data_IF_051735305723
#
_entry.id   IF_051735305723
#
_cell.length_a   1.000
_cell.length_b   1.000
_cell.length_c   1.000
_cell.angle_alpha   90.00
_cell.angle_beta   90.00
_cell.angle_gamma   90.00
#
_symmetry.space_group_name_H-M   'P 1'
#
loop_
_entity.id
_entity.type
_entity.pdbx_description
1 polymer ?
#
# COMPACT_ATOMS: atom_id res chain seq x y z
N UNK A 1 30.38 11.24 -0.08
CA UNK A 1 30.05 10.58 -1.24
C UNK A 1 28.94 10.88 -1.64
N UNK A 2 28.22 12.11 -2.53
CA UNK A 2 27.89 12.49 -3.15
C UNK A 2 26.81 11.31 -4.03
N UNK A 3 25.82 10.63 -3.71
CA UNK A 3 25.54 9.72 -4.51
C UNK A 3 24.72 10.33 -5.83
N UNK A 4 25.17 10.39 -7.01
CA UNK A 4 25.04 10.20 -8.42
C UNK A 4 23.54 11.29 -8.48
N UNK A 5 23.04 12.39 -8.73
CA UNK A 5 21.36 12.54 -8.75
C UNK A 5 20.70 12.05 -9.82
N UNK A 6 21.14 11.10 -10.23
CA UNK A 6 20.83 10.04 -11.50
C UNK A 6 19.89 9.20 -10.64
N UNK A 7 20.71 8.33 -9.85
CA UNK A 7 20.26 7.16 -8.54
C UNK A 7 18.90 7.51 -7.83
N UNK A 8 18.79 9.22 -7.79
CA UNK A 8 17.71 9.71 -6.70
C UNK A 8 16.38 9.36 -7.75
N UNK A 9 16.15 9.58 -8.69
CA UNK A 9 15.43 9.15 -9.67
C UNK A 9 14.36 8.04 -10.13
N UNK A 10 14.69 7.24 -9.65
CA UNK A 10 14.85 5.37 -9.76
C UNK A 10 14.26 4.84 -8.56
N UNK A 11 13.01 3.95 -8.99
CA UNK A 11 12.37 3.07 -8.74
C UNK A 11 13.42 1.50 -7.74
N UNK A 12 13.80 1.53 -6.79
CA UNK A 12 14.40 0.43 -6.66
C UNK A 12 13.66 -1.09 -6.88
N UNK A 13 13.68 -1.88 -7.76
CA UNK A 13 13.43 -2.73 -7.54
C UNK A 13 14.68 -4.26 -6.90
N UNK A 14 13.29 -4.63 -6.06
CA UNK A 14 14.16 -5.90 -5.40
C UNK A 14 14.03 -7.25 -5.85
N UNK A 15 14.42 -8.35 -6.23
CA UNK A 15 14.52 -9.89 -6.51
C UNK A 15 14.55 -10.21 -5.26
N UNK A 16 13.81 -11.70 -5.02
CA UNK A 16 13.86 -12.38 -4.15
C UNK A 16 13.58 -14.10 -4.89
N UNK A 17 14.62 -14.87 -4.45
CA UNK A 17 14.51 -16.36 -4.83
C UNK A 17 12.95 -16.83 -4.84
N UNK A 18 12.36 -16.33 -3.40
CA UNK A 18 10.78 -16.31 -3.07
C UNK A 18 10.24 -15.47 -4.18
N UNK A 19 9.82 -14.88 -5.14
CA UNK A 19 9.45 -14.37 -5.84
C UNK A 19 9.43 -14.82 -6.79
N UNK A 20 9.86 -16.10 -7.58
CA UNK A 20 10.15 -16.95 -8.96
C UNK A 20 10.81 -15.21 -9.66
N UNK A 21 12.02 -14.88 -9.41
CA UNK A 21 12.40 -13.62 -9.42
C UNK A 21 11.58 -12.68 -10.23
N UNK A 22 10.35 -12.54 -10.53
CA UNK A 22 9.87 -11.31 -10.38
C UNK A 22 10.07 -9.99 -9.56
N UNK A 23 10.59 -9.23 -10.22
CA UNK A 23 10.87 -7.55 -9.86
C UNK A 23 9.55 -7.51 -8.68
N UNK A 24 10.15 -7.11 -7.75
CA UNK A 24 8.78 -5.91 -6.78
C UNK A 24 9.48 -4.77 -6.26
N UNK A 25 8.75 -4.00 -5.29
CA UNK A 25 9.36 -2.69 -4.71
C UNK A 25 8.90 -3.01 -3.68
N UNK A 26 8.98 -1.76 -2.56
CA UNK A 26 8.71 -1.59 -1.48
C UNK A 26 7.57 -0.36 -1.72
N UNK A 27 6.63 0.19 -1.35
CA UNK A 27 5.97 1.11 -1.22
C UNK A 27 5.65 1.56 0.76
N UNK A 28 5.06 3.03 0.86
CA UNK A 28 4.30 3.30 2.01
C UNK A 28 3.68 4.21 1.51
N UNK A 29 2.11 4.41 1.89
CA UNK A 29 1.25 5.05 2.00
C UNK A 29 0.50 5.38 3.29
N UNK A 30 0.84 7.03 4.06
CA UNK A 30 -0.03 7.02 5.23
C UNK A 30 0.28 5.72 6.49
N UNK A 31 1.80 5.63 7.08
CA UNK A 31 2.46 4.92 7.56
C UNK A 31 1.98 3.15 7.31
N UNK A 32 1.82 2.70 6.37
CA UNK A 32 1.60 1.26 5.77
C UNK A 32 2.29 1.02 4.49
N UNK A 33 2.80 -0.16 4.97
CA UNK A 33 3.64 -0.81 4.56
C UNK A 33 3.43 -1.80 3.24
N UNK A 34 4.04 -1.59 2.18
CA UNK A 34 3.15 -2.75 0.80
C UNK A 34 4.49 -3.25 0.32
N UNK A 35 4.31 -4.48 -0.47
CA UNK A 35 5.29 -5.41 -1.64
C UNK A 35 3.95 -5.24 -2.31
N UNK A 36 4.64 -4.98 -3.60
CA UNK A 36 3.80 -4.05 -4.79
C UNK A 36 4.70 -5.09 -5.90
N UNK A 37 4.06 -5.01 -7.46
CA UNK A 37 4.99 -5.02 -8.52
C UNK A 37 5.16 -3.70 -9.10
N UNK A 38 6.40 -3.37 -9.72
CA UNK A 38 6.73 -2.29 -10.56
C UNK A 38 6.34 -1.80 -11.92
N UNK A 39 5.84 -2.97 -12.46
CA UNK A 39 4.79 -2.64 -13.36
C UNK A 39 3.91 -3.39 -13.63
N UNK A 40 2.65 -3.40 -14.48
CA UNK A 40 1.65 -3.76 -14.60
C UNK A 40 1.70 -4.86 -15.15
N UNK A 41 1.95 -6.26 -15.22
CA UNK A 41 2.23 -7.52 -15.33
C UNK A 41 1.15 -8.22 -16.80
N UNK A 42 0.11 -7.09 -17.47
CA UNK A 42 -1.08 -7.32 -17.64
C UNK A 42 -2.33 -8.81 -17.21
N UNK A 43 -1.92 -8.14 -15.56
CA UNK A 43 -2.93 -8.84 -15.47
C UNK A 43 -4.09 -7.89 -15.60
N UNK A 44 -5.43 -8.27 -15.85
CA UNK A 44 -6.83 -7.62 -16.01
C UNK A 44 -7.46 -7.68 -14.64
N UNK A 45 -7.23 -6.61 -13.54
CA UNK A 45 -7.70 -6.81 -12.75
C UNK A 45 -8.03 -5.17 -13.18
N UNK A 46 -9.34 -4.55 -12.87
CA UNK A 46 -10.11 -3.64 -12.09
C UNK A 46 -10.86 -4.07 -10.93
N UNK A 47 -10.16 -3.40 -10.00
CA UNK A 47 -8.99 -1.99 -10.06
C UNK A 47 -7.57 -2.20 -9.88
N UNK A 48 -7.18 -2.98 -10.05
CA UNK A 48 -5.38 -3.29 -10.45
C UNK A 48 -4.50 -3.58 -9.43
N UNK A 49 -5.24 -4.76 -8.74
CA UNK A 49 -3.81 -4.97 -7.59
C UNK A 49 -2.21 -5.58 -8.31
N UNK A 50 -2.61 -4.21 -7.82
CA UNK A 50 -0.52 -4.16 -7.86
C UNK A 50 0.37 -4.89 -6.73
N UNK A 51 -0.83 -4.49 -5.79
CA UNK A 51 -0.29 -4.49 -4.35
C UNK A 51 0.05 -6.54 -4.48
N UNK A 52 1.27 -7.04 -3.93
CA UNK A 52 1.41 -8.15 -3.71
C UNK A 52 0.86 -8.68 -1.98
N UNK A 53 1.45 -7.78 -1.28
CA UNK A 53 0.95 -8.16 0.30
C UNK A 53 0.89 -6.97 1.18
N UNK A 54 0.11 -6.58 1.79
CA UNK A 54 -0.09 -5.38 2.93
C UNK A 54 1.29 -6.12 4.43
N UNK A 55 2.28 -5.31 4.93
CA UNK A 55 3.24 -5.52 6.14
C UNK A 55 2.78 -5.12 7.35
N UNK A 56 2.08 -4.94 7.45
CA UNK A 56 1.55 -4.05 8.83
C UNK A 56 0.26 -3.36 8.84
N UNK A 57 -0.30 -3.35 10.10
CA UNK A 57 -1.39 -2.23 11.09
C UNK A 57 -0.40 -1.11 11.32
N UNK A 58 -1.20 0.34 10.37
CA UNK A 58 -0.31 1.03 11.36
C UNK A 58 -0.37 1.30 12.96
N UNK A 59 0.47 1.95 13.32
CA UNK A 59 0.87 2.09 14.61
C UNK A 59 0.54 3.75 15.48
N UNK A 60 -0.47 3.70 15.64
CA UNK A 60 -0.59 5.71 15.49
C UNK A 60 -0.29 5.99 17.16
N UNK A 61 0.84 4.93 17.80
CA UNK A 61 1.27 5.21 19.45
C UNK A 61 2.48 5.76 19.16
N UNK A 62 3.08 6.00 18.21
CA UNK A 62 4.46 5.90 17.43
C UNK A 62 4.48 7.43 16.59
N UNK A 63 5.74 8.27 16.91
CA UNK A 63 6.10 9.03 16.03
C UNK A 63 6.36 8.75 14.38
N UNK A 64 5.64 9.39 13.53
CA UNK A 64 5.96 9.65 12.26
C UNK A 64 7.78 8.85 11.55
N UNK A 65 8.54 10.26 12.69
CA UNK A 65 9.94 9.29 12.17
C UNK A 65 10.57 8.08 12.19
N UNK A 66 9.44 7.13 13.02
CA UNK A 66 9.72 5.83 13.44
C UNK A 66 9.07 5.10 12.62
N UNK A 67 7.84 5.50 12.26
CA UNK A 67 6.63 4.63 10.88
C UNK A 67 7.50 5.22 10.01
N UNK A 68 8.20 6.13 9.07
CA UNK A 68 8.68 6.22 8.52
C UNK A 68 9.70 4.78 7.74
N UNK A 69 10.68 4.65 8.68
CA UNK A 69 11.60 3.24 8.39
C UNK A 69 10.89 2.04 9.00
N UNK A 70 10.50 1.97 9.94
CA UNK A 70 9.79 0.94 11.06
C UNK A 70 8.23 0.33 11.20
N UNK A 71 8.19 -0.92 10.98
CA UNK A 71 6.46 -1.60 11.10
C UNK A 71 7.21 -2.58 11.50
N UNK A 72 5.87 -3.23 12.63
CA UNK A 72 5.84 -4.10 12.94
C UNK A 72 5.05 -5.50 12.31
N UNK A 73 5.61 -6.63 11.87
CA UNK A 73 5.07 -7.24 10.77
C UNK A 73 3.98 -8.71 11.62
N UNK A 74 2.97 -7.77 11.29
CA UNK A 74 1.33 -8.90 11.89
C UNK A 74 1.44 -9.54 10.05
N UNK A 75 1.60 -10.84 9.46
CA UNK A 75 1.16 -11.24 8.61
C UNK A 75 -0.57 -11.05 8.58
N UNK A 76 -1.29 -10.75 7.34
CA UNK A 76 -2.56 -11.14 7.16
C UNK A 76 -2.98 -12.83 6.59
N UNK A 77 -4.28 -12.85 6.42
CA UNK A 77 -4.55 -14.01 5.90
C UNK A 77 -3.58 -14.43 4.33
N UNK A 78 -2.91 -14.13 3.80
CA UNK A 78 -2.56 -13.70 2.45
C UNK A 78 -0.90 -14.28 2.77
N UNK A 79 -0.72 -13.95 3.85
CA UNK A 79 0.99 -13.69 4.27
C UNK A 79 1.48 -15.28 4.58
N UNK A 80 2.48 -16.03 4.98
CA UNK A 80 3.10 -17.01 5.93
C UNK A 80 3.50 -15.88 6.99
N UNK A 81 3.20 -16.98 8.24
CA UNK A 81 3.99 -16.85 8.82
C UNK A 81 5.54 -16.25 8.99
N UNK A 82 6.21 -16.21 9.69
CA UNK A 82 7.81 -16.04 10.02
C UNK A 82 8.27 -16.54 10.66
N UNK A 83 8.79 -18.17 10.63
CA UNK A 83 9.38 -18.71 11.67
C UNK A 83 10.89 -18.92 11.26
N UNK A 84 11.92 -18.31 11.80
CA UNK A 84 13.15 -18.80 11.41
C UNK A 84 13.61 -20.33 12.10
N UNK A 85 13.27 -21.12 12.78
CA UNK A 85 13.76 -22.24 13.12
C UNK A 85 13.23 -23.57 11.73
N UNK A 86 12.27 -22.97 10.91
CA UNK A 86 12.01 -23.67 9.76
C UNK A 86 13.34 -23.94 8.55
N UNK A 87 13.96 -24.82 8.77
CA UNK A 87 14.68 -24.92 7.68
C UNK A 87 14.22 -25.87 5.84
N UNK A 88 13.06 -26.30 5.97
CA UNK A 88 12.69 -26.58 4.62
C UNK A 88 11.92 -25.66 3.85
N UNK A 89 12.35 -24.70 3.49
CA UNK A 89 11.45 -23.87 2.98
C UNK A 89 11.11 -23.50 2.06
N UNK A 90 10.99 -24.03 1.10
CA UNK A 90 10.79 -23.89 -0.24
C UNK A 90 9.32 -23.95 -1.02
N UNK A 91 8.29 -24.70 -0.47
CA UNK A 91 7.19 -24.65 -0.64
C UNK A 91 6.44 -23.75 -0.54
N UNK A 92 6.29 -23.78 1.49
CA UNK A 92 5.69 -22.97 2.32
C UNK A 92 6.11 -21.48 1.76
N UNK A 93 7.14 -20.96 1.37
CA UNK A 93 7.80 -19.39 1.57
C UNK A 93 7.48 -18.70 -0.08
N UNK A 94 7.07 -19.04 -1.02
CA UNK A 94 6.88 -18.68 -2.63
C UNK A 94 5.80 -17.28 -1.95
N UNK A 95 5.20 -17.68 -1.40
CA UNK A 95 4.55 -16.06 -0.87
C UNK A 95 4.68 -15.14 0.56
N UNK A 96 5.73 -15.74 1.37
CA UNK A 96 5.95 -14.95 2.58
C UNK A 96 6.87 -14.00 2.35
N UNK A 97 6.08 -12.61 2.68
CA UNK A 97 6.39 -11.32 2.45
C UNK A 97 7.74 -10.95 3.15
N UNK A 98 8.04 -11.21 4.40
CA UNK A 98 8.97 -10.86 5.23
C UNK A 98 10.16 -11.91 4.89
N UNK A 99 10.38 -13.35 4.24
CA UNK A 99 11.48 -13.87 3.34
C UNK A 99 11.75 -12.97 1.97
N UNK A 100 10.86 -12.56 1.38
CA UNK A 100 10.97 -11.35 -0.28
C UNK A 100 11.94 -10.37 0.58
N UNK A 101 10.83 -9.66 2.20
CA UNK A 101 12.03 -8.36 2.33
C UNK A 101 13.46 -9.12 2.81
N UNK A 102 13.83 -10.07 3.72
CA UNK A 102 14.95 -10.29 4.38
C UNK A 102 15.80 -10.91 3.34
N UNK A 103 15.35 -11.58 2.09
CA UNK A 103 16.35 -12.42 1.05
C UNK A 103 16.27 -11.39 -0.34
N UNK A 104 16.12 -10.35 -0.20
CA UNK A 104 16.01 -9.15 -1.34
C UNK A 104 17.60 -8.85 -1.66
N UNK A 105 17.87 -8.80 -3.22
CA UNK A 105 18.72 -8.07 -3.65
C UNK A 105 18.15 -7.21 -4.22
N UNK A 106 18.63 -5.88 -4.13
CA UNK A 106 19.73 -5.42 -3.04
C UNK A 106 18.75 -5.64 -2.02
N UNK A 107 19.59 -5.29 -0.87
CA UNK A 107 19.05 -5.48 0.42
C UNK A 107 17.72 -4.37 1.29
N UNK A 108 16.89 -4.46 0.79
CA UNK A 108 15.69 -3.27 1.73
C UNK A 108 15.47 -3.36 3.02
N UNK A 109 15.99 -4.54 3.79
CA UNK A 109 14.90 -4.30 4.69
C UNK A 109 15.73 -5.85 5.88
N UNK A 110 15.64 -5.25 6.91
CA UNK A 110 16.63 -6.01 8.32
C UNK A 110 16.01 -5.93 9.46
N UNK A 111 15.93 -7.10 10.32
CA UNK A 111 15.08 -7.29 11.49
C UNK A 111 16.14 -6.85 12.65
N UNK A 112 15.12 -6.03 13.36
CA UNK A 112 16.05 -5.84 14.38
C UNK A 112 16.12 -6.02 15.70
N UNK A 113 15.55 -7.48 15.66
CA UNK A 113 15.34 -8.31 17.05
C UNK A 113 14.14 -8.16 18.19
N UNK A 114 13.76 -6.98 18.02
CA UNK A 114 12.56 -6.43 18.51
C UNK A 114 11.34 -7.61 18.67
N UNK A 115 10.57 -7.50 19.31
CA UNK A 115 9.54 -8.39 19.30
C UNK A 115 8.27 -8.16 20.27
N UNK A 116 6.93 -8.07 19.64
CA UNK A 116 5.79 -7.85 20.79
C UNK A 116 4.71 -8.79 20.57
N UNK A 117 3.93 -8.86 21.44
CA UNK A 117 2.66 -9.83 21.12
C UNK A 117 1.77 -9.08 20.44
N UNK A 118 0.64 -9.23 19.41
CA UNK A 118 -0.30 -8.86 18.90
C UNK A 118 -1.59 -9.62 18.56
N UNK A 119 -2.98 -9.30 18.13
CA UNK A 119 -3.54 -10.31 17.97
C UNK A 119 -3.16 -10.54 16.54
N UNK A 120 -3.31 -12.05 15.75
CA UNK A 120 -2.91 -11.79 14.41
C UNK A 120 -3.86 -11.45 13.71
N UNK A 121 -3.91 -10.86 12.40
CA UNK A 121 -4.71 -10.62 11.45
C UNK A 121 -5.35 -11.41 10.51
N UNK A 122 -4.67 -12.60 10.75
CA UNK A 122 -4.72 -13.61 9.97
C UNK A 122 -5.97 -14.55 10.51
N UNK A 123 -7.58 -14.22 9.75
CA UNK A 123 -8.32 -14.75 9.64
C UNK A 123 -8.54 -16.64 10.22
N UNK A 124 -8.17 -17.52 9.62
CA UNK A 124 -7.70 -19.02 10.04
C UNK A 124 -7.40 -18.83 11.78
N UNK A 125 -6.43 -17.70 12.21
CA UNK A 125 -6.22 -17.88 13.44
C UNK A 125 -6.89 -17.01 14.58
N UNK A 126 -8.44 -16.91 14.02
CA UNK A 126 -9.07 -16.00 15.26
C UNK A 126 -8.80 -14.88 15.96
N UNK A 127 -7.71 -14.37 15.93
CA UNK A 127 -7.35 -13.48 17.21
C UNK A 127 -6.44 -13.82 17.80
N UNK A 128 -6.01 -14.92 17.70
CA UNK A 128 -4.51 -15.69 18.90
C UNK A 128 -3.80 -14.61 18.68
N UNK A 129 -3.10 -14.52 19.99
CA UNK A 129 -2.04 -13.65 19.94
C UNK A 129 -0.31 -14.67 19.42
N UNK A 130 -0.16 -13.20 18.79
CA UNK A 130 1.39 -13.74 17.82
C UNK A 130 2.29 -12.98 18.37
N UNK A 131 3.48 -13.52 17.99
CA UNK A 131 4.72 -12.82 18.53
C UNK A 131 5.17 -12.17 17.07
N UNK A 132 5.05 -10.30 16.59
CA UNK A 132 5.18 -9.65 15.68
C UNK A 132 6.94 -9.52 15.82
N UNK A 133 7.58 -9.23 14.72
CA UNK A 133 8.34 -8.97 14.44
C UNK A 133 8.85 -7.21 14.04
N UNK A 134 9.45 -7.07 14.75
CA UNK A 134 10.18 -5.49 14.30
C UNK A 134 10.78 -5.34 13.11
N UNK A 135 10.13 -4.97 11.71
CA UNK A 135 11.27 -4.26 10.55
C UNK A 135 11.59 -3.10 10.02
N UNK A 136 12.96 -2.68 10.29
CA UNK A 136 13.85 -2.04 9.52
C UNK A 136 13.41 -1.80 8.23
N UNK A 137 13.53 -0.86 7.59
CA UNK A 137 13.65 -0.81 6.14
C UNK A 137 14.79 0.39 5.61
N UNK A 138 15.65 -0.37 5.43
CA UNK A 138 17.46 0.49 5.30
C UNK A 138 17.58 1.04 3.71
N UNK A 139 16.16 1.21 3.06
CA UNK A 139 16.45 1.39 1.69
C UNK A 139 15.53 2.76 1.90
N UNK A 140 16.67 3.85 0.96
CA UNK A 140 16.29 4.85 0.88
C UNK A 140 14.57 5.36 0.56
N UNK A 141 13.89 6.50 0.84
CA UNK A 141 12.56 6.67 0.68
C UNK A 141 12.62 7.07 -0.59
N UNK A 142 13.56 7.83 -1.74
CA UNK A 142 13.58 8.00 -2.67
C UNK A 142 13.31 6.77 -3.88
N UNK A 143 13.76 5.93 -3.15
CA UNK A 143 14.16 4.50 -3.86
C UNK A 143 12.50 3.70 -3.95
N UNK A 144 11.62 3.78 -2.79
CA UNK A 144 10.48 3.48 -2.86
C UNK A 144 9.10 3.87 -3.98
N UNK A 145 8.01 2.85 -4.40
CA UNK A 145 7.73 3.14 -5.21
C UNK A 145 6.59 4.08 -5.11
N UNK A 146 5.97 5.20 -5.20
CA UNK A 146 4.99 6.15 -4.84
C UNK A 146 3.76 5.70 -5.55
N UNK A 147 2.49 6.26 -4.50
CA UNK A 147 1.38 6.39 -4.48
C UNK A 147 0.41 7.35 -5.19
N UNK A 148 -0.07 7.70 -6.31
CA UNK A 148 -0.84 8.96 -6.28
C UNK A 148 -1.69 9.18 -5.07
N UNK A 149 -1.72 10.41 -4.50
CA UNK A 149 -2.89 10.35 -3.33
C UNK A 149 -4.61 10.48 -3.99
N UNK A 150 -4.86 11.45 -4.94
CA UNK A 150 -5.71 11.56 -5.76
C UNK A 150 -6.13 10.06 -6.16
N UNK A 151 -5.68 9.51 -7.71
CA UNK A 151 -6.44 8.26 -7.64
C UNK A 151 -6.14 7.31 -7.90
N UNK A 152 -5.21 6.92 -6.41
CA UNK A 152 -4.74 6.02 -6.37
C UNK A 152 -3.58 4.86 -7.08
N UNK A 153 -3.60 5.29 -8.14
CA UNK A 153 -2.79 4.93 -9.30
C UNK A 153 -1.38 4.57 -8.39
N UNK A 154 -0.74 3.85 -8.65
CA UNK A 154 1.14 3.36 -8.53
C UNK A 154 1.85 3.75 -9.52
N UNK A 155 3.16 4.32 -9.07
CA UNK A 155 4.10 5.07 -10.02
C UNK A 155 4.46 3.68 -10.49
N UNK A 156 4.64 4.10 -11.98
CA UNK A 156 5.72 2.89 -12.79
C UNK A 156 7.14 2.95 -13.28
N UNK A 157 7.70 1.71 -12.43
CA UNK A 157 8.94 1.54 -13.15
C UNK A 157 9.33 1.92 -14.56
N UNK A 158 10.01 2.84 -14.57
CA UNK A 158 10.87 3.28 -16.19
C UNK A 158 10.23 4.80 -16.65
N UNK A 159 9.57 5.25 -15.68
CA UNK A 159 8.87 6.98 -15.99
C UNK A 159 9.93 7.47 -15.82
N UNK A 160 10.40 8.47 -17.13
CA UNK A 160 11.49 9.05 -17.40
C UNK A 160 11.06 10.51 -16.08
N UNK A 161 10.49 10.85 -15.08
CA UNK A 161 10.24 11.54 -13.60
C UNK A 161 9.66 10.82 -12.81
N UNK A 162 9.84 11.02 -11.80
CA UNK A 162 9.61 10.48 -10.64
C UNK A 162 8.02 11.83 -10.21
N UNK A 163 6.90 11.29 -9.58
CA UNK A 163 6.13 12.06 -9.20
C UNK A 163 6.47 13.02 -8.10
N UNK A 164 5.79 14.16 -8.57
CA UNK A 164 6.38 14.75 -7.27
C UNK A 164 5.41 14.77 -5.42
N UNK A 165 6.19 14.96 -4.89
CA UNK A 165 6.07 15.33 -3.68
C UNK A 165 4.87 16.12 -3.12
N UNK A 166 3.73 16.02 -2.73
CA UNK A 166 2.72 17.18 -2.46
C UNK A 166 2.82 17.30 -0.67
N UNK A 167 2.99 16.55 -0.19
CA UNK A 167 3.22 16.37 1.12
C UNK A 167 4.12 15.56 2.27
N UNK A 168 3.58 14.90 3.41
CA UNK A 168 4.50 13.95 4.30
C UNK A 168 3.93 12.33 3.16
N UNK A 169 4.86 12.16 2.66
CA UNK A 169 3.94 10.77 1.87
C UNK A 169 3.23 10.86 1.24
N UNK A 170 2.81 12.26 0.53
CA UNK A 170 1.89 12.16 -0.39
C UNK A 170 2.38 12.77 -2.26
N UNK A 171 1.90 11.83 -3.21
CA UNK A 171 2.41 11.87 -4.20
C UNK A 171 1.47 12.02 -5.30
N UNK A 172 1.58 12.89 -6.36
CA UNK A 172 0.40 13.35 -7.27
C UNK A 172 1.15 12.55 -8.70
N UNK A 173 0.49 11.64 -9.42
CA UNK A 173 0.84 11.53 -10.33
C UNK A 173 -0.06 12.71 -11.66
N UNK A 174 1.13 12.73 -12.86
CA UNK A 174 1.25 13.82 -13.69
C UNK A 174 -0.61 14.43 -14.41
N UNK A 175 -1.27 13.01 -14.48
CA UNK A 175 -2.77 13.25 -15.05
C UNK A 175 -3.26 14.31 -13.55
N UNK A 176 -3.28 13.46 -12.54
CA UNK A 176 -3.99 14.60 -11.30
C UNK A 176 -3.32 16.10 -11.42
N UNK A 177 -1.94 16.38 -11.29
CA UNK A 177 -1.25 17.75 -11.34
C UNK A 177 -1.77 18.25 -12.56
N UNK A 178 -2.45 17.82 -13.59
CA UNK A 178 -2.67 18.85 -14.72
C UNK A 178 -4.15 19.10 -14.93
N UNK A 179 -5.13 18.13 -14.11
CA UNK A 179 -6.48 18.18 -13.67
C UNK A 179 -6.79 19.41 -12.56
N UNK A 180 -7.07 20.81 -13.30
CA UNK A 180 -7.01 22.14 -13.11
C UNK A 180 -7.81 22.06 -11.58
N UNK A 181 -7.13 22.33 -10.97
CA UNK A 181 -7.54 22.78 -9.26
C UNK A 181 -9.37 22.80 -8.80
N UNK A 182 -10.04 23.21 -10.02
CA UNK A 182 -11.42 23.42 -9.73
C UNK A 182 -12.51 21.91 -10.16
N UNK A 183 -12.03 21.47 -10.22
CA UNK A 183 -12.18 20.05 -10.20
C UNK A 183 -12.35 19.26 -9.13
N UNK A 184 -11.10 19.79 -8.26
CA UNK A 184 -10.51 19.27 -7.00
C UNK A 184 -11.41 19.13 -5.62
N UNK A 185 -13.05 20.10 -6.16
CA UNK A 185 -13.82 19.78 -4.37
C UNK A 185 -14.89 19.74 -4.33
N UNK A 186 -15.72 19.11 -5.82
CA UNK A 186 -16.71 18.59 -5.34
C UNK A 186 -16.90 17.08 -5.40
N UNK A 187 -16.20 16.28 -6.29
CA UNK A 187 -16.34 15.03 -6.87
C UNK A 187 -15.03 14.12 -5.42
N UNK A 188 -14.71 15.08 -4.93
CA UNK A 188 -13.64 14.02 -4.40
C UNK A 188 -13.96 14.32 -2.31
N UNK A 189 -15.34 14.94 -2.22
CA UNK A 189 -15.44 14.63 -1.09
C UNK A 189 -15.75 13.06 -0.61
N UNK A 190 -16.84 12.60 -1.51
CA UNK A 190 -17.41 11.36 -1.50
C UNK A 190 -16.30 10.18 -1.84
N UNK A 191 -15.37 10.33 -2.27
CA UNK A 191 -14.39 9.18 -2.90
C UNK A 191 -13.60 9.16 -1.68
N UNK A 192 -13.36 10.25 -1.21
CA UNK A 192 -11.91 9.95 0.19
C UNK A 192 -12.94 9.87 1.54
N UNK A 193 -14.48 10.17 1.80
CA UNK A 193 -14.99 10.02 2.52
C UNK A 193 -15.43 8.42 2.85
N UNK A 194 -15.49 7.75 1.78
CA UNK A 194 -15.84 6.19 1.48
C UNK A 194 -14.46 5.29 1.33
N UNK A 195 -13.42 6.11 0.86
CA UNK A 195 -12.24 4.88 1.15
C UNK A 195 -11.40 5.57 2.62
N UNK A 196 -11.02 6.80 3.21
CA UNK A 196 -10.98 6.83 4.66
C UNK A 196 -11.63 6.65 6.07
N UNK A 197 -13.22 6.00 5.98
CA UNK A 197 -14.22 5.60 6.67
C UNK A 197 -14.89 4.39 6.21
N UNK A 198 -14.70 3.82 4.92
CA UNK A 198 -15.40 2.42 4.66
C UNK A 198 -14.94 1.22 3.94
N UNK A 199 -13.53 1.90 3.67
CA UNK A 199 -12.57 0.65 2.90
C UNK A 199 -11.92 -0.55 4.02
N UNK A 200 -11.49 0.15 5.36
CA UNK A 200 -11.29 -0.46 6.34
C UNK A 200 -12.31 -1.25 7.12
N UNK A 201 -13.96 -0.99 6.48
CA UNK A 201 -14.85 -1.72 7.03
C UNK A 201 -15.32 -3.09 6.04
N UNK A 202 -14.39 -2.81 4.65
CA UNK A 202 -14.84 -3.80 3.53
C UNK A 202 -14.02 -5.23 3.65
N UNK A 203 -12.70 -4.87 4.56
CA UNK A 203 -11.92 -6.00 5.04
C UNK A 203 -12.88 -6.76 6.08
N UNK A 204 -13.78 -6.81 6.17
CA UNK A 204 -14.20 -7.37 7.39
C UNK A 204 -16.00 -7.81 7.03
N UNK A 205 -16.28 -7.53 5.76
CA UNK A 205 -17.21 -8.81 5.20
C UNK A 205 -17.82 -9.01 3.59
N UNK A 206 -17.27 -10.22 3.40
CA UNK A 206 -17.77 -10.29 2.00
C UNK A 206 -16.86 -10.48 0.83
N UNK A 207 -15.90 -11.54 0.86
CA UNK A 207 -15.06 -11.72 -0.65
C UNK A 207 -16.06 -12.68 -1.40
N UNK A 208 -17.42 -13.24 -0.92
CA UNK A 208 -18.50 -13.94 -1.54
C UNK A 208 -19.41 -12.68 -1.97
N UNK A 209 -20.02 -12.64 -3.13
CA UNK A 209 -20.96 -11.82 -4.07
C UNK A 209 -20.21 -10.62 -4.02
N UNK A 210 -19.98 -10.23 -5.25
CA UNK A 210 -21.11 -9.20 -5.99
C UNK A 210 -20.83 -9.41 -7.90
N UNK A 211 -21.71 -9.78 -8.35
CA UNK A 211 -21.81 -10.02 -9.54
C UNK A 211 -22.05 -8.48 -10.03
N UNK A 212 -21.24 -8.48 -11.31
CA UNK A 212 -21.12 -7.00 -12.60
C UNK A 212 -22.62 -6.23 -12.38
N UNK A 213 -22.71 -4.75 -12.18
CA UNK A 213 -23.71 -4.07 -12.69
C UNK A 213 -22.62 -2.94 -12.98
N UNK A 214 -22.40 -2.72 -15.00
CA UNK A 214 -22.11 -1.93 -15.13
C UNK A 214 -23.46 -1.01 -15.84
N UNK A 215 -23.30 0.12 -15.39
CA UNK A 215 -23.68 1.29 -16.45
C UNK A 215 -23.57 2.22 -16.46
N UNK A 216 -23.14 3.34 -17.43
CA UNK A 216 -22.50 4.78 -17.77
C UNK A 216 -23.65 5.22 -16.81
N UNK A 217 -22.95 6.34 -16.98
CA UNK A 217 -23.52 7.94 -16.61
C UNK A 217 -24.56 8.35 -17.75
N UNK A 218 -25.84 8.25 -17.22
CA UNK A 218 -26.91 9.66 -17.66
C UNK A 218 -28.18 9.40 -16.44
N UNK A 219 -27.78 11.01 -16.27
CA UNK A 219 -29.52 11.22 -15.33
C UNK A 219 -29.65 10.65 -14.33
N UNK A 220 -29.39 11.01 -12.84
CA UNK A 220 -29.91 11.17 -11.98
C UNK A 220 -30.30 12.92 -11.12
N UNK A 221 -31.41 13.17 -11.68
CA UNK A 221 -32.29 14.23 -10.59
C UNK A 221 -32.14 14.26 -9.34
N UNK A 222 -31.50 14.90 -8.41
CA UNK A 222 -31.60 14.36 -6.68
C UNK A 222 -33.26 14.80 -6.45
N UNK A 223 -33.79 14.12 -5.18
CA UNK A 223 -34.30 14.43 -4.51
C UNK A 223 -34.52 15.71 -3.61
N UNK A 224 -35.35 16.61 -4.19
CA UNK A 224 -34.80 18.13 -3.23
C UNK A 224 -34.77 18.22 -1.95
N UNK A 225 -34.90 17.32 -1.04
CA UNK A 225 -35.06 17.32 0.42
C UNK A 225 -33.43 17.40 0.97
N UNK A 226 -32.52 16.89 0.30
CA UNK A 226 -31.03 17.48 0.97
C UNK A 226 -30.24 18.63 0.29
N UNK A 227 -31.00 19.57 -0.59
CA UNK A 227 -30.51 20.68 -0.73
C UNK A 227 -30.61 21.33 0.49
N UNK A 228 -31.62 21.39 1.62
CA UNK A 228 -32.43 22.30 2.48
C UNK A 228 -31.59 22.24 3.71
N UNK A 229 -30.36 21.63 3.46
CA UNK A 229 -29.19 22.04 4.84
C UNK A 229 -28.11 22.24 4.64
N UNK A 230 -27.85 23.02 3.53
CA UNK A 230 -26.75 23.79 3.31
C UNK A 230 -26.07 24.81 2.59
N UNK A 231 -27.49 25.68 3.50
CA UNK A 231 -27.69 27.52 2.98
C UNK A 231 -27.58 27.70 4.37
N UNK A 232 -26.60 28.80 5.35
CA UNK A 232 -26.45 29.81 5.80
C UNK A 232 -27.35 31.25 5.69
N UNK A 233 -28.56 31.51 5.71
CA UNK A 233 -28.37 32.92 5.37
C UNK A 233 -28.86 33.48 6.74
N UNK A 234 -29.11 34.95 6.76
CA UNK A 234 -27.53 35.75 6.60
C UNK A 234 -26.97 36.07 7.33
#
# INVERSE_FOLDING_TARGET
MSLDTTQQNLVVCLRSRHSAHLPLSLSRYKRQWFITFPRQYGMAAYPGHRIVNKLNTPDMSVDEAYARKRFWYNADTYSARYDPSERNGDEAYISSPIHILLDSDPPVAKLTGRVRTEKSNNKPDNGKEILCQEIEVIMPEEGLLRQCYYCLSWETQGEETRWKQCGDDVYWCNVCQEQNVINRTVGNLWHNLVRDTIEPAWDRTSLHEIVCIATPCRNFTLPIELLSRLVPMP
#
